data_IF_636766533397
#
_entry.id   IF_636766533397
#
_cell.length_a   1.000
_cell.length_b   1.000
_cell.length_c   1.000
_cell.angle_alpha   90.00
_cell.angle_beta   90.00
_cell.angle_gamma   90.00
#
_symmetry.space_group_name_H-M   'P 1'
#
loop_
_entity.id
_entity.type
_entity.pdbx_description
1 polymer ?
2 non-polymer ?
3 non-polymer ?
#
# COMPACT_ATOMS: atom_id res chain seq x y z
N UNK A 7 -24.20 11.75 21.10
CA UNK A 7 -23.61 10.42 21.26
C UNK A 7 -24.70 9.36 21.52
N UNK A 8 -25.80 9.51 20.78
CA UNK A 8 -26.89 8.53 20.71
C UNK A 8 -26.51 7.31 19.87
N UNK A 9 -25.57 7.48 18.94
CA UNK A 9 -25.09 6.44 18.04
C UNK A 9 -24.20 5.42 18.73
N UNK A 10 -23.69 5.74 19.92
CA UNK A 10 -22.80 4.87 20.68
C UNK A 10 -23.52 3.70 21.33
N UNK A 11 -24.83 3.61 21.17
CA UNK A 11 -25.51 2.45 21.67
C UNK A 11 -25.63 1.32 20.68
N UNK A 12 -25.12 1.48 19.45
CA UNK A 12 -25.41 0.50 18.38
C UNK A 12 -24.83 -0.87 18.71
N UNK A 13 -23.58 -0.93 19.13
CA UNK A 13 -22.99 -2.26 19.30
C UNK A 13 -23.46 -2.95 20.57
N UNK A 14 -23.83 -2.21 21.62
CA UNK A 14 -24.41 -2.86 22.79
C UNK A 14 -25.72 -3.54 22.44
N UNK A 15 -26.58 -2.86 21.67
CA UNK A 15 -27.84 -3.44 21.18
C UNK A 15 -27.59 -4.73 20.40
N UNK A 16 -26.84 -4.65 19.31
CA UNK A 16 -26.55 -5.82 18.48
C UNK A 16 -25.81 -6.92 19.24
N UNK A 17 -25.56 -6.76 20.54
CA UNK A 17 -24.82 -7.75 21.28
C UNK A 17 -23.43 -8.02 20.76
N UNK A 18 -22.79 -7.03 20.14
CA UNK A 18 -21.42 -7.16 19.61
C UNK A 18 -20.48 -6.45 20.60
N UNK A 19 -19.40 -7.10 21.05
CA UNK A 19 -18.58 -6.53 22.11
C UNK A 19 -17.56 -5.55 21.58
N UNK A 20 -16.98 -4.77 22.52
CA UNK A 20 -15.93 -3.83 22.21
C UNK A 20 -15.62 -2.85 23.34
N UNK A 21 -14.60 -2.02 23.13
CA UNK A 21 -14.26 -1.02 24.15
C UNK A 21 -15.33 0.06 24.26
N UNK A 22 -15.60 0.48 25.49
CA UNK A 22 -16.69 1.43 25.74
C UNK A 22 -16.32 2.79 25.17
N UNK A 23 -17.20 3.42 24.37
CA UNK A 23 -16.86 4.72 23.78
C UNK A 23 -17.05 5.88 24.75
N UNK A 24 -16.12 6.83 24.70
CA UNK A 24 -16.29 8.10 25.38
C UNK A 24 -17.24 8.99 24.58
N UNK A 25 -17.93 9.93 25.23
CA UNK A 25 -18.80 10.84 24.47
C UNK A 25 -18.03 11.70 23.49
N UNK A 26 -18.57 11.81 22.27
CA UNK A 26 -18.02 12.59 21.16
C UNK A 26 -16.75 11.98 20.59
N UNK A 27 -15.79 11.63 21.44
CA UNK A 27 -14.55 11.07 20.91
C UNK A 27 -14.71 9.64 20.43
N UNK A 28 -15.76 8.94 20.85
CA UNK A 28 -15.77 7.52 20.58
C UNK A 28 -14.62 6.86 21.29
N UNK A 29 -13.92 5.98 20.57
CA UNK A 29 -12.80 5.23 21.14
C UNK A 29 -11.46 5.79 20.69
N UNK A 30 -11.42 7.02 20.16
CA UNK A 30 -10.21 7.45 19.45
C UNK A 30 -9.03 7.62 20.36
N UNK A 31 -9.23 7.89 21.65
CA UNK A 31 -8.04 8.08 22.47
C UNK A 31 -7.14 6.85 22.41
N UNK A 32 -7.66 5.70 21.97
CA UNK A 32 -6.91 4.46 21.90
C UNK A 32 -5.93 4.41 20.74
N UNK A 33 -5.97 5.38 19.83
CA UNK A 33 -5.00 5.48 18.75
C UNK A 33 -3.64 5.99 19.21
N UNK A 34 -3.45 6.14 20.52
CA UNK A 34 -2.19 6.63 21.07
C UNK A 34 -1.09 5.58 21.00
N UNK A 35 -1.43 4.31 20.77
CA UNK A 35 -0.44 3.32 20.38
C UNK A 35 -0.47 3.06 18.89
N UNK A 36 -1.28 3.81 18.15
CA UNK A 36 -1.37 3.53 16.73
C UNK A 36 -2.47 2.54 16.42
N UNK A 37 -3.00 2.63 15.18
CA UNK A 37 -4.04 1.71 14.75
C UNK A 37 -3.65 0.29 15.08
N UNK A 38 -2.39 -0.03 14.83
CA UNK A 38 -2.02 -1.43 14.82
C UNK A 38 -2.14 -2.02 16.21
N UNK A 39 -1.53 -1.38 17.21
CA UNK A 39 -1.57 -1.95 18.56
C UNK A 39 -3.01 -2.06 19.07
N UNK A 40 -3.85 -1.06 18.77
CA UNK A 40 -5.26 -1.09 19.18
C UNK A 40 -5.99 -2.28 18.58
N UNK A 41 -5.76 -2.53 17.29
CA UNK A 41 -6.34 -3.68 16.61
C UNK A 41 -5.85 -4.98 17.21
N UNK A 42 -4.53 -5.16 17.31
CA UNK A 42 -4.00 -6.39 17.89
C UNK A 42 -4.59 -6.63 19.27
N UNK A 43 -4.65 -5.59 20.09
CA UNK A 43 -5.16 -5.74 21.44
C UNK A 43 -6.65 -6.03 21.41
N UNK A 44 -7.41 -5.37 20.54
CA UNK A 44 -8.82 -5.71 20.38
C UNK A 44 -9.00 -7.15 19.91
N UNK A 45 -8.24 -7.54 18.89
CA UNK A 45 -8.25 -8.92 18.41
C UNK A 45 -8.10 -9.92 19.56
N UNK A 46 -7.17 -9.66 20.47
CA UNK A 46 -6.99 -10.49 21.65
C UNK A 46 -8.17 -10.41 22.61
N UNK A 47 -8.54 -9.19 23.03
CA UNK A 47 -9.52 -8.95 24.07
C UNK A 47 -10.89 -9.56 23.75
N UNK A 48 -11.28 -9.61 22.47
CA UNK A 48 -12.68 -9.87 22.11
C UNK A 48 -12.89 -10.94 21.05
N UNK A 49 -11.92 -11.24 20.19
CA UNK A 49 -12.06 -12.35 19.27
C UNK A 49 -12.22 -12.06 17.78
N UNK A 50 -13.04 -12.88 17.11
CA UNK A 50 -13.19 -12.87 15.65
C UNK A 50 -13.99 -11.67 15.15
N UNK A 51 -14.69 -10.95 16.03
CA UNK A 51 -15.58 -9.85 15.69
C UNK A 51 -15.61 -8.89 16.88
N UNK A 52 -15.53 -7.57 16.61
CA UNK A 52 -15.69 -6.57 17.67
C UNK A 52 -16.03 -5.22 17.04
N UNK A 53 -16.35 -4.25 17.89
CA UNK A 53 -16.81 -2.95 17.41
C UNK A 53 -16.22 -1.81 18.21
N UNK A 54 -16.10 -0.65 17.55
CA UNK A 54 -15.65 0.59 18.18
C UNK A 54 -16.18 1.75 17.35
N UNK A 55 -15.82 2.97 17.77
CA UNK A 55 -16.39 4.21 17.23
C UNK A 55 -15.28 5.21 16.90
N UNK A 56 -15.14 5.58 15.63
CA UNK A 56 -14.29 6.74 15.30
C UNK A 56 -15.19 7.96 15.42
N UNK A 57 -15.19 8.59 16.61
CA UNK A 57 -16.13 9.69 16.86
C UNK A 57 -17.52 9.10 17.03
N UNK A 58 -18.48 9.47 16.18
CA UNK A 58 -19.79 8.82 16.24
C UNK A 58 -19.90 7.66 15.25
N UNK A 59 -18.85 7.44 14.42
CA UNK A 59 -18.80 6.45 13.35
C UNK A 59 -18.58 5.05 13.89
N UNK A 60 -19.58 4.19 13.79
CA UNK A 60 -19.39 2.80 14.22
C UNK A 60 -18.53 2.05 13.20
N UNK A 61 -17.61 1.24 13.71
CA UNK A 61 -16.70 0.45 12.91
C UNK A 61 -16.71 -0.97 13.45
N UNK A 62 -17.00 -1.92 12.59
CA UNK A 62 -17.00 -3.33 12.96
C UNK A 62 -15.76 -4.03 12.38
N UNK A 63 -14.95 -4.60 13.26
CA UNK A 63 -13.87 -5.48 12.85
C UNK A 63 -14.37 -6.91 12.64
N UNK A 64 -13.89 -7.54 11.57
CA UNK A 64 -14.19 -8.94 11.28
C UNK A 64 -12.87 -9.65 10.98
N UNK A 65 -12.72 -10.86 11.51
CA UNK A 65 -11.51 -11.65 11.23
C UNK A 65 -11.84 -13.06 10.73
N UNK A 66 -13.08 -13.33 10.38
CA UNK A 66 -13.36 -14.65 9.85
C UNK A 66 -13.11 -14.67 8.34
N UNK A 67 -12.31 -15.63 7.84
CA UNK A 67 -11.97 -15.66 6.41
C UNK A 67 -13.17 -15.68 5.48
N UNK A 68 -14.20 -16.49 5.80
CA UNK A 68 -15.45 -16.49 5.04
C UNK A 68 -16.09 -15.12 5.01
N UNK A 69 -16.27 -14.50 6.19
CA UNK A 69 -16.88 -13.18 6.28
C UNK A 69 -16.08 -12.15 5.50
N UNK A 70 -14.76 -12.20 5.64
CA UNK A 70 -13.90 -11.30 4.88
C UNK A 70 -14.09 -11.52 3.39
N UNK A 71 -14.21 -12.78 2.96
CA UNK A 71 -14.41 -13.03 1.53
C UNK A 71 -15.79 -12.58 1.09
N UNK A 72 -16.79 -12.67 1.97
CA UNK A 72 -18.15 -12.19 1.65
C UNK A 72 -18.15 -10.67 1.44
N UNK A 73 -17.45 -9.96 2.32
CA UNK A 73 -17.41 -8.50 2.25
C UNK A 73 -16.56 -8.05 1.08
N UNK A 74 -15.33 -8.57 1.01
CA UNK A 74 -14.37 -8.12 0.00
C UNK A 74 -14.73 -8.59 -1.40
N UNK A 75 -15.45 -9.72 -1.55
CA UNK A 75 -15.74 -10.31 -2.87
C UNK A 75 -17.22 -10.57 -3.15
N UNK A 76 -17.86 -11.42 -2.32
CA UNK A 76 -19.17 -11.93 -2.70
C UNK A 76 -20.21 -10.82 -2.80
N UNK A 77 -20.15 -9.84 -1.90
CA UNK A 77 -21.15 -8.78 -1.87
C UNK A 77 -20.52 -7.42 -2.10
N UNK A 78 -19.38 -7.39 -2.80
CA UNK A 78 -18.70 -6.14 -3.12
C UNK A 78 -19.58 -5.16 -3.89
N UNK A 79 -20.01 -5.55 -5.10
CA UNK A 79 -20.80 -4.66 -5.95
C UNK A 79 -22.14 -4.30 -5.32
N UNK A 80 -22.70 -5.18 -4.50
CA UNK A 80 -24.08 -5.02 -4.06
C UNK A 80 -24.18 -4.21 -2.78
N UNK A 81 -23.30 -4.49 -1.83
CA UNK A 81 -23.36 -3.90 -0.50
C UNK A 81 -22.10 -3.12 -0.18
N UNK A 82 -20.93 -3.75 -0.34
CA UNK A 82 -19.71 -3.22 0.21
C UNK A 82 -18.85 -2.58 -0.86
N UNK A 83 -19.43 -1.67 -1.66
CA UNK A 83 -18.74 -1.12 -2.83
C UNK A 83 -17.63 -0.10 -2.53
N UNK A 84 -17.75 0.70 -1.47
CA UNK A 84 -16.90 1.89 -1.32
C UNK A 84 -16.16 1.94 0.02
N UNK A 85 -15.21 2.85 0.13
CA UNK A 85 -14.42 2.98 1.33
C UNK A 85 -14.97 4.11 2.19
N UNK A 86 -14.34 4.31 3.33
CA UNK A 86 -14.80 5.37 4.22
C UNK A 86 -14.43 6.73 3.62
N UNK A 87 -15.39 7.65 3.51
CA UNK A 87 -15.08 8.97 2.95
C UNK A 87 -14.12 9.71 3.84
N UNK A 88 -13.33 10.61 3.25
CA UNK A 88 -12.26 11.20 4.06
C UNK A 88 -11.85 12.60 3.55
N UNK A 89 -12.82 13.40 3.12
CA UNK A 89 -12.54 14.71 2.54
C UNK A 89 -11.83 15.67 3.50
N UNK A 90 -11.70 16.93 3.09
CA UNK A 90 -12.17 17.45 1.79
C UNK A 90 -11.24 17.01 0.66
N UNK A 91 -11.75 16.72 -0.54
CA UNK A 91 -10.95 16.18 -1.63
C UNK A 91 -10.94 17.09 -2.84
N UNK A 92 -12.06 17.75 -3.15
CA UNK A 92 -12.07 18.64 -4.29
C UNK A 92 -12.22 17.89 -5.60
N UNK A 93 -11.56 18.41 -6.64
CA UNK A 93 -11.53 17.76 -7.96
C UNK A 93 -10.99 16.33 -7.91
N UNK A 94 -10.44 15.90 -6.79
CA UNK A 94 -9.93 14.53 -6.65
C UNK A 94 -10.97 13.54 -6.18
N UNK A 95 -12.21 13.97 -5.96
CA UNK A 95 -13.25 12.97 -5.80
C UNK A 95 -13.34 12.09 -7.05
N UNK A 96 -12.87 12.59 -8.21
CA UNK A 96 -12.92 11.84 -9.46
C UNK A 96 -11.75 10.83 -9.59
N UNK A 97 -11.04 10.55 -8.53
CA UNK A 97 -9.91 9.64 -8.55
C UNK A 97 -10.37 8.25 -8.11
N UNK A 98 -9.81 7.22 -8.74
CA UNK A 98 -10.42 5.89 -8.64
C UNK A 98 -10.47 5.41 -7.19
N UNK A 99 -9.39 5.62 -6.43
CA UNK A 99 -9.33 5.10 -5.08
C UNK A 99 -10.32 5.79 -4.17
N UNK A 100 -10.89 6.90 -4.63
CA UNK A 100 -11.83 7.68 -3.86
C UNK A 100 -13.26 7.58 -4.37
N UNK A 101 -13.46 7.36 -5.67
CA UNK A 101 -14.77 7.40 -6.30
C UNK A 101 -15.65 6.23 -5.83
N UNK A 102 -16.96 6.37 -5.98
CA UNK A 102 -17.83 5.30 -5.50
C UNK A 102 -19.00 4.89 -6.38
N UNK A 103 -19.47 3.67 -6.15
CA UNK A 103 -20.60 3.10 -6.87
C UNK A 103 -20.41 2.94 -8.37
N UNK A 104 -21.20 3.68 -9.13
CA UNK A 104 -21.20 3.65 -10.58
C UNK A 104 -20.02 4.39 -11.14
N UNK A 105 -19.70 5.53 -10.54
CA UNK A 105 -18.58 6.32 -11.03
C UNK A 105 -17.28 5.54 -10.85
N UNK A 106 -17.18 4.76 -9.77
CA UNK A 106 -15.98 3.97 -9.56
C UNK A 106 -15.90 2.85 -10.58
N UNK A 107 -17.00 2.10 -10.73
CA UNK A 107 -17.05 1.03 -11.71
C UNK A 107 -16.62 1.53 -13.08
N UNK A 108 -17.01 2.76 -13.43
CA UNK A 108 -16.60 3.35 -14.70
C UNK A 108 -15.08 3.50 -14.77
N UNK A 109 -14.45 3.93 -13.68
CA UNK A 109 -13.03 4.22 -13.68
C UNK A 109 -12.19 2.97 -13.54
N UNK A 110 -12.60 2.07 -12.66
CA UNK A 110 -11.98 0.74 -12.60
C UNK A 110 -11.98 0.09 -13.98
N UNK A 111 -13.13 0.09 -14.67
CA UNK A 111 -13.19 -0.50 -16.01
C UNK A 111 -12.25 0.22 -16.99
N UNK A 112 -12.19 1.55 -16.93
CA UNK A 112 -11.43 2.29 -17.93
C UNK A 112 -9.93 2.20 -17.71
N UNK A 113 -9.49 2.06 -16.46
CA UNK A 113 -8.07 2.14 -16.12
C UNK A 113 -7.41 0.79 -15.92
N UNK A 114 -8.17 -0.30 -16.03
CA UNK A 114 -7.62 -1.63 -15.72
C UNK A 114 -6.66 -2.13 -16.79
N UNK A 115 -6.93 -2.00 -18.09
CA UNK A 115 -5.95 -2.50 -19.08
C UNK A 115 -4.62 -1.76 -19.05
N UNK A 116 -4.54 -0.63 -18.33
CA UNK A 116 -3.26 0.03 -18.09
C UNK A 116 -2.29 -0.91 -17.41
N UNK A 117 -2.79 -1.79 -16.54
CA UNK A 117 -1.99 -2.65 -15.66
C UNK A 117 -2.06 -4.11 -16.05
N UNK A 118 -2.03 -4.40 -17.36
CA UNK A 118 -2.08 -5.79 -17.78
C UNK A 118 -0.70 -6.44 -17.64
N UNK A 119 -0.67 -7.76 -17.81
CA UNK A 119 0.60 -8.44 -17.99
C UNK A 119 1.39 -7.82 -19.12
N UNK A 120 0.72 -7.60 -20.26
CA UNK A 120 1.45 -7.21 -21.46
C UNK A 120 1.95 -5.78 -21.42
N UNK A 121 1.18 -4.88 -20.79
CA UNK A 121 1.62 -3.48 -20.68
C UNK A 121 2.74 -3.35 -19.65
N UNK A 122 2.67 -4.16 -18.59
CA UNK A 122 3.76 -4.25 -17.63
C UNK A 122 5.05 -4.74 -18.29
N UNK A 123 4.92 -5.69 -19.20
CA UNK A 123 6.08 -6.19 -19.95
C UNK A 123 6.72 -5.08 -20.77
N UNK A 124 5.91 -4.25 -21.45
CA UNK A 124 6.45 -3.13 -22.22
C UNK A 124 7.17 -2.14 -21.33
N UNK A 125 6.81 -2.08 -20.04
CA UNK A 125 7.42 -1.19 -19.06
C UNK A 125 8.74 -1.71 -18.48
N UNK A 126 9.03 -3.01 -18.59
CA UNK A 126 10.29 -3.52 -18.06
C UNK A 126 11.48 -2.86 -18.74
N UNK A 127 11.70 -3.01 -20.07
CA UNK A 127 12.92 -2.43 -20.66
C UNK A 127 13.02 -0.94 -20.47
N UNK A 128 11.99 -0.32 -19.91
CA UNK A 128 12.01 1.08 -19.56
C UNK A 128 12.30 1.30 -18.08
N UNK A 129 11.64 0.54 -17.19
CA UNK A 129 11.97 0.59 -15.76
C UNK A 129 13.43 0.23 -15.53
N UNK A 130 14.05 -0.47 -16.49
CA UNK A 130 15.41 -0.99 -16.33
C UNK A 130 16.47 0.11 -16.27
N UNK A 131 16.20 1.31 -16.80
CA UNK A 131 17.26 2.32 -16.86
C UNK A 131 17.58 2.90 -15.48
N UNK A 132 16.58 3.00 -14.60
CA UNK A 132 16.74 3.75 -13.37
C UNK A 132 17.20 2.90 -12.20
N UNK A 133 17.21 1.57 -12.33
CA UNK A 133 18.02 0.76 -11.43
C UNK A 133 19.50 1.02 -11.63
N UNK A 134 19.90 1.28 -12.88
CA UNK A 134 21.30 1.58 -13.17
C UNK A 134 21.69 2.99 -12.74
N UNK A 135 20.74 3.93 -12.73
CA UNK A 135 20.95 5.20 -12.02
C UNK A 135 21.01 4.95 -10.52
N UNK A 136 20.13 4.07 -10.01
CA UNK A 136 20.11 3.78 -8.58
C UNK A 136 21.43 3.19 -8.12
N UNK A 137 22.04 2.32 -8.94
CA UNK A 137 23.30 1.69 -8.55
C UNK A 137 24.43 2.71 -8.57
N UNK A 138 24.48 3.54 -9.60
CA UNK A 138 25.54 4.55 -9.71
C UNK A 138 25.41 5.62 -8.63
N UNK A 139 24.19 5.93 -8.19
CA UNK A 139 24.02 6.84 -7.05
C UNK A 139 24.39 6.15 -5.74
N UNK A 140 24.18 4.84 -5.65
CA UNK A 140 24.66 4.05 -4.51
C UNK A 140 26.18 3.90 -4.53
N UNK A 141 26.78 3.83 -5.72
CA UNK A 141 28.23 3.76 -5.83
C UNK A 141 28.90 4.91 -5.07
N UNK A 142 28.45 6.14 -5.33
CA UNK A 142 29.10 7.31 -4.75
C UNK A 142 28.96 7.34 -3.23
N UNK A 143 27.75 7.08 -2.75
CA UNK A 143 27.48 7.09 -1.32
C UNK A 143 27.97 5.82 -0.62
N UNK A 144 28.82 5.01 -1.27
CA UNK A 144 29.30 3.78 -0.69
C UNK A 144 30.81 3.65 -0.87
N UNK A 145 31.34 4.29 -1.90
CA UNK A 145 32.78 4.24 -2.16
C UNK A 145 33.57 4.85 -1.01
N UNK A 146 32.87 5.50 -0.10
CA UNK A 146 33.52 6.13 1.03
C UNK A 146 32.69 5.73 2.28
N UNK A 147 33.35 5.74 3.44
CA UNK A 147 32.72 5.37 4.67
C UNK A 147 31.63 6.41 4.97
N UNK A 148 30.38 6.07 4.67
CA UNK A 148 29.26 6.97 4.90
C UNK A 148 27.92 6.25 4.75
N UNK A 149 27.28 5.98 5.88
CA UNK A 149 25.98 5.28 5.88
C UNK A 149 24.94 5.99 5.02
N UNK A 150 24.00 5.21 4.48
CA UNK A 150 23.05 5.67 3.49
C UNK A 150 21.65 5.67 4.08
N UNK A 151 20.85 6.65 3.68
CA UNK A 151 19.44 6.69 4.01
C UNK A 151 18.65 6.03 2.88
N UNK A 152 18.09 4.86 3.15
CA UNK A 152 17.46 4.10 2.08
C UNK A 152 16.33 4.88 1.46
N UNK A 153 15.47 5.50 2.28
CA UNK A 153 14.30 6.15 1.73
C UNK A 153 14.69 7.33 0.87
N UNK A 154 15.92 7.83 1.02
CA UNK A 154 16.38 8.88 0.12
C UNK A 154 16.60 8.32 -1.28
N UNK A 155 17.38 7.25 -1.38
CA UNK A 155 17.78 6.76 -2.68
C UNK A 155 16.77 5.78 -3.25
N UNK A 156 15.95 5.16 -2.39
CA UNK A 156 14.81 4.38 -2.89
C UNK A 156 13.68 5.30 -3.37
N UNK A 157 13.40 6.36 -2.62
CA UNK A 157 12.43 7.34 -3.08
C UNK A 157 12.84 8.01 -4.37
N UNK A 158 14.10 8.43 -4.45
CA UNK A 158 14.61 9.05 -5.69
C UNK A 158 14.50 8.08 -6.87
N UNK A 159 14.66 6.78 -6.63
CA UNK A 159 14.43 5.78 -7.68
C UNK A 159 12.94 5.61 -7.97
N UNK A 160 12.12 5.47 -6.90
CA UNK A 160 10.67 5.36 -7.05
C UNK A 160 10.09 6.54 -7.84
N UNK A 161 10.56 7.75 -7.54
CA UNK A 161 10.20 8.95 -8.30
C UNK A 161 10.61 8.83 -9.76
N UNK A 162 11.86 8.45 -10.01
CA UNK A 162 12.31 8.32 -11.39
C UNK A 162 11.51 7.28 -12.15
N UNK A 163 11.08 6.21 -11.48
CA UNK A 163 10.17 5.26 -12.10
C UNK A 163 8.83 5.90 -12.39
N UNK A 164 8.35 6.75 -11.48
CA UNK A 164 7.03 7.34 -11.62
C UNK A 164 6.99 8.33 -12.77
N UNK A 165 7.87 9.35 -12.72
CA UNK A 165 7.86 10.39 -13.76
C UNK A 165 7.95 9.75 -15.14
N UNK A 166 8.76 8.70 -15.28
CA UNK A 166 8.87 7.98 -16.55
C UNK A 166 7.60 7.20 -16.87
N UNK A 167 7.27 6.18 -16.06
CA UNK A 167 6.10 5.34 -16.32
C UNK A 167 4.78 6.10 -16.36
N UNK A 168 4.73 7.36 -15.90
CA UNK A 168 3.48 8.09 -15.82
C UNK A 168 3.40 9.28 -16.75
N UNK A 169 4.54 9.84 -17.21
CA UNK A 169 4.50 10.96 -18.14
C UNK A 169 5.63 10.98 -19.15
N UNK A 170 6.59 10.06 -19.08
CA UNK A 170 7.77 10.12 -19.93
C UNK A 170 8.87 11.05 -19.45
N UNK A 171 8.73 11.64 -18.26
CA UNK A 171 9.69 12.61 -17.73
C UNK A 171 10.88 11.87 -17.14
N UNK A 172 12.03 11.97 -17.78
CA UNK A 172 13.20 11.16 -17.42
C UNK A 172 14.18 12.06 -16.68
N UNK A 173 14.14 11.99 -15.36
CA UNK A 173 14.90 12.92 -14.51
C UNK A 173 15.73 12.09 -13.54
N UNK A 174 16.95 12.58 -13.26
CA UNK A 174 17.80 12.03 -12.21
C UNK A 174 17.47 12.74 -10.90
N UNK A 175 16.87 12.02 -9.94
CA UNK A 175 16.31 12.71 -8.78
C UNK A 175 17.36 13.13 -7.75
N UNK A 176 18.55 13.49 -8.21
CA UNK A 176 19.42 14.37 -7.44
C UNK A 176 19.47 15.76 -8.05
N UNK A 177 18.46 16.10 -8.84
CA UNK A 177 18.40 17.41 -9.47
C UNK A 177 17.34 18.25 -8.79
N UNK A 198 -1.86 15.42 10.71
CA UNK A 198 -1.74 16.12 12.00
C UNK A 198 -3.08 16.73 12.43
N UNK A 199 -3.97 16.95 11.46
CA UNK A 199 -5.27 17.53 11.74
C UNK A 199 -6.39 16.54 11.44
N UNK A 200 -6.06 15.47 10.73
CA UNK A 200 -7.03 14.44 10.38
C UNK A 200 -7.82 13.99 11.59
N UNK A 201 -7.19 14.06 12.76
CA UNK A 201 -7.84 13.65 14.01
C UNK A 201 -9.14 14.42 14.22
N UNK A 202 -9.14 15.73 13.94
CA UNK A 202 -10.37 16.51 14.08
C UNK A 202 -11.43 16.07 13.09
N UNK A 203 -11.03 15.47 11.96
CA UNK A 203 -12.00 15.05 10.96
C UNK A 203 -12.94 13.98 11.49
N UNK A 204 -12.47 13.14 12.42
CA UNK A 204 -13.37 12.10 12.93
C UNK A 204 -14.24 12.62 14.07
N UNK A 205 -13.68 13.48 14.90
CA UNK A 205 -14.55 14.12 15.86
C UNK A 205 -15.41 15.18 15.17
N UNK A 206 -14.96 15.75 14.05
CA UNK A 206 -15.75 16.76 13.34
C UNK A 206 -15.95 16.44 11.85
N UNK A 207 -16.36 15.21 11.51
CA UNK A 207 -16.58 14.91 10.08
C UNK A 207 -17.68 15.72 9.48
N UNK A 208 -18.52 16.33 10.33
CA UNK A 208 -19.51 17.27 9.87
C UNK A 208 -18.88 18.54 9.31
N UNK A 209 -17.58 18.72 9.52
CA UNK A 209 -16.86 19.89 9.05
C UNK A 209 -16.24 19.68 7.68
N UNK A 210 -16.27 18.44 7.15
CA UNK A 210 -15.84 18.20 5.77
C UNK A 210 -16.70 18.96 4.75
N UNK A 211 -18.04 18.92 4.82
CA UNK A 211 -18.81 19.79 3.91
C UNK A 211 -18.40 21.24 3.97
N UNK A 212 -17.89 21.64 5.13
CA UNK A 212 -17.54 23.02 5.35
C UNK A 212 -16.28 23.38 4.61
N UNK A 213 -15.25 22.55 4.79
CA UNK A 213 -13.98 22.79 4.11
C UNK A 213 -14.13 22.66 2.59
N UNK A 214 -15.12 21.89 2.12
CA UNK A 214 -15.34 21.78 0.68
C UNK A 214 -15.80 23.08 0.07
N UNK A 215 -16.70 23.80 0.76
CA UNK A 215 -17.14 25.09 0.21
C UNK A 215 -16.10 26.18 0.39
N UNK A 216 -15.04 25.93 1.18
CA UNK A 216 -13.95 26.87 1.33
C UNK A 216 -12.79 26.57 0.40
N UNK A 217 -12.97 25.65 -0.55
CA UNK A 217 -11.93 25.26 -1.51
C UNK A 217 -10.73 24.63 -0.80
N UNK A 218 -10.78 24.53 0.53
CA UNK A 218 -9.68 23.90 1.25
C UNK A 218 -9.57 22.45 0.81
N UNK A 219 -8.36 22.04 0.45
CA UNK A 219 -8.10 20.71 -0.04
C UNK A 219 -7.06 20.04 0.86
N UNK A 220 -6.97 18.72 0.76
CA UNK A 220 -5.88 18.02 1.45
C UNK A 220 -4.57 18.18 0.71
N UNK A 221 -4.62 18.56 -0.56
CA UNK A 221 -3.46 19.03 -1.30
C UNK A 221 -3.27 20.52 -1.10
N UNK A 222 -2.23 21.08 -1.69
CA UNK A 222 -2.29 22.47 -2.12
C UNK A 222 -2.77 22.56 -3.55
N UNK A 223 -3.36 23.70 -3.87
CA UNK A 223 -3.80 23.97 -5.23
C UNK A 223 -2.64 24.17 -6.19
N UNK A 224 -1.41 24.15 -5.69
CA UNK A 224 -0.24 24.41 -6.51
C UNK A 224 0.35 23.13 -7.09
N UNK A 225 0.48 22.07 -6.28
CA UNK A 225 0.94 20.79 -6.83
C UNK A 225 0.03 20.34 -7.96
N UNK A 226 -1.30 20.48 -7.78
CA UNK A 226 -2.22 20.03 -8.83
C UNK A 226 -2.26 20.99 -10.01
N UNK A 227 -2.29 22.30 -9.74
CA UNK A 227 -2.16 23.26 -10.84
C UNK A 227 -0.85 23.08 -11.59
N UNK A 228 0.20 22.63 -10.89
CA UNK A 228 1.42 22.23 -11.56
C UNK A 228 1.12 21.19 -12.63
N UNK A 229 0.29 20.19 -12.30
CA UNK A 229 0.01 19.05 -13.16
C UNK A 229 -1.19 19.25 -14.08
N UNK A 230 -2.19 20.03 -13.64
CA UNK A 230 -3.34 20.32 -14.50
C UNK A 230 -2.89 20.87 -15.85
N UNK A 231 -1.83 21.68 -15.84
CA UNK A 231 -1.31 22.27 -17.07
C UNK A 231 -0.18 21.43 -17.63
N UNK A 232 0.63 20.85 -16.76
CA UNK A 232 1.75 20.02 -17.17
C UNK A 232 1.29 18.88 -18.06
N UNK A 233 0.15 18.29 -17.73
CA UNK A 233 -0.41 17.19 -18.50
C UNK A 233 -0.69 17.60 -19.94
N UNK A 234 -1.20 18.81 -20.12
CA UNK A 234 -1.52 19.33 -21.44
C UNK A 234 -0.27 19.89 -22.12
N UNK A 235 0.86 19.84 -21.41
CA UNK A 235 2.12 20.33 -21.95
C UNK A 235 3.02 19.19 -22.37
N UNK A 236 2.43 18.02 -22.60
CA UNK A 236 3.19 16.86 -23.02
C UNK A 236 2.32 15.90 -23.84
N UNK A 237 1.73 16.39 -24.93
CA UNK A 237 1.88 17.77 -25.35
C UNK A 237 0.46 18.04 -25.87
N UNK A 238 0.15 17.48 -27.04
CA UNK A 238 1.11 16.65 -27.77
C UNK A 238 0.97 16.86 -29.28
N UNK A 248 3.72 5.28 -27.16
CA UNK A 248 3.67 4.54 -25.91
C UNK A 248 5.00 4.77 -25.14
N UNK A 249 5.16 4.36 -23.86
CA UNK A 249 4.31 3.45 -23.04
C UNK A 249 3.90 3.89 -21.60
N UNK A 250 3.90 5.20 -21.30
CA UNK A 250 3.61 5.63 -19.94
C UNK A 250 2.09 5.59 -19.67
N UNK A 251 1.73 5.69 -18.37
CA UNK A 251 0.32 5.61 -17.98
C UNK A 251 -0.52 6.72 -18.63
N UNK A 252 0.08 7.90 -18.87
CA UNK A 252 -0.68 9.01 -19.43
C UNK A 252 -1.10 8.70 -20.87
N UNK A 253 -0.13 8.31 -21.71
CA UNK A 253 -0.46 7.86 -23.06
C UNK A 253 -1.49 6.75 -23.01
N UNK A 254 -1.27 5.74 -22.16
CA UNK A 254 -2.21 4.63 -22.01
C UNK A 254 -3.62 5.15 -21.74
N UNK A 255 -3.74 6.17 -20.89
CA UNK A 255 -5.05 6.77 -20.59
C UNK A 255 -5.52 7.71 -21.71
N UNK A 256 -4.60 8.41 -22.36
CA UNK A 256 -4.99 9.23 -23.51
C UNK A 256 -5.53 8.35 -24.63
N UNK A 257 -4.91 7.18 -24.81
CA UNK A 257 -5.36 6.25 -25.84
C UNK A 257 -6.76 5.74 -25.56
N UNK A 258 -7.10 5.57 -24.28
CA UNK A 258 -8.41 5.03 -23.91
C UNK A 258 -9.54 6.04 -24.06
N UNK A 259 -9.24 7.31 -24.31
CA UNK A 259 -10.25 8.27 -24.71
C UNK A 259 -10.58 8.18 -26.19
N UNK A 260 -10.01 7.19 -26.87
CA UNK A 260 -10.33 6.85 -28.26
C UNK A 260 -10.80 5.39 -28.27
N UNK A 266 -19.22 0.52 -23.69
CA UNK A 266 -20.07 0.26 -22.53
C UNK A 266 -20.35 1.54 -21.75
N UNK A 267 -19.30 2.14 -21.20
CA UNK A 267 -19.44 3.38 -20.44
C UNK A 267 -19.09 4.59 -21.29
N UNK A 268 -18.91 5.74 -20.63
CA UNK A 268 -18.56 6.97 -21.33
C UNK A 268 -17.06 7.01 -21.58
N UNK A 269 -16.55 8.19 -21.90
CA UNK A 269 -15.13 8.37 -22.16
C UNK A 269 -14.40 9.26 -21.16
N UNK A 270 -13.26 8.77 -20.69
CA UNK A 270 -12.46 9.52 -19.72
C UNK A 270 -12.31 10.98 -20.13
N UNK A 271 -12.53 11.89 -19.19
CA UNK A 271 -12.40 13.31 -19.46
C UNK A 271 -11.01 13.81 -19.10
N UNK A 272 -10.79 15.11 -19.33
CA UNK A 272 -9.45 15.67 -19.21
C UNK A 272 -9.02 15.79 -17.74
N UNK A 273 -9.85 16.39 -16.90
CA UNK A 273 -9.46 16.53 -15.50
C UNK A 273 -9.46 15.17 -14.81
N UNK A 274 -10.39 14.28 -15.19
CA UNK A 274 -10.42 12.94 -14.62
C UNK A 274 -9.08 12.25 -14.76
N UNK A 275 -8.37 12.55 -15.84
CA UNK A 275 -7.10 11.93 -16.14
C UNK A 275 -5.96 12.52 -15.31
N UNK A 276 -5.95 13.84 -15.14
CA UNK A 276 -4.99 14.47 -14.22
C UNK A 276 -5.11 13.86 -12.83
N UNK A 277 -6.34 13.70 -12.34
CA UNK A 277 -6.54 13.19 -10.98
C UNK A 277 -6.11 11.73 -10.83
N UNK A 278 -6.21 10.92 -11.89
CA UNK A 278 -5.65 9.57 -11.80
C UNK A 278 -4.14 9.61 -11.73
N UNK A 279 -3.51 10.52 -12.49
CA UNK A 279 -2.05 10.67 -12.43
C UNK A 279 -1.58 10.90 -11.00
N UNK A 280 -2.28 11.78 -10.27
CA UNK A 280 -1.89 12.12 -8.92
C UNK A 280 -1.99 10.89 -8.02
N UNK A 281 -3.06 10.10 -8.17
CA UNK A 281 -3.19 8.88 -7.38
C UNK A 281 -2.03 7.94 -7.65
N UNK A 282 -1.76 7.65 -8.92
CA UNK A 282 -0.68 6.73 -9.27
C UNK A 282 0.65 7.21 -8.69
N UNK A 283 0.88 8.53 -8.70
CA UNK A 283 2.16 9.06 -8.24
C UNK A 283 2.33 8.83 -6.75
N UNK A 284 1.30 9.07 -5.95
CA UNK A 284 1.33 8.71 -4.53
C UNK A 284 1.80 7.32 -4.20
N UNK A 285 1.05 6.33 -4.66
CA UNK A 285 1.33 4.93 -4.39
C UNK A 285 2.75 4.59 -4.83
N UNK A 286 3.04 4.77 -6.12
CA UNK A 286 4.29 4.30 -6.70
C UNK A 286 5.54 4.93 -6.14
N UNK A 287 5.41 6.08 -5.47
CA UNK A 287 6.55 6.73 -4.86
C UNK A 287 6.68 6.30 -3.41
N UNK A 288 5.61 6.49 -2.64
CA UNK A 288 5.75 6.31 -1.20
C UNK A 288 5.63 4.84 -0.81
N UNK A 289 4.68 4.10 -1.37
CA UNK A 289 4.59 2.69 -1.04
C UNK A 289 5.83 1.93 -1.50
N UNK A 290 6.20 2.10 -2.77
CA UNK A 290 7.35 1.38 -3.33
C UNK A 290 8.62 1.59 -2.50
N UNK A 291 8.97 2.85 -2.24
CA UNK A 291 10.24 3.07 -1.56
C UNK A 291 10.17 2.68 -0.09
N UNK A 292 8.99 2.81 0.53
CA UNK A 292 8.86 2.45 1.93
C UNK A 292 9.00 0.95 2.11
N UNK A 293 8.33 0.19 1.25
CA UNK A 293 8.48 -1.26 1.26
C UNK A 293 9.92 -1.66 0.99
N UNK A 294 10.56 -0.99 0.03
CA UNK A 294 11.93 -1.32 -0.30
C UNK A 294 12.85 -1.11 0.88
N UNK A 295 12.42 -0.29 1.84
CA UNK A 295 13.23 -0.01 3.02
C UNK A 295 13.03 -1.10 4.05
N UNK A 296 11.81 -1.56 4.24
CA UNK A 296 11.58 -2.69 5.14
C UNK A 296 12.33 -3.93 4.65
N UNK A 297 12.43 -4.10 3.31
CA UNK A 297 13.15 -5.25 2.75
C UNK A 297 14.67 -5.12 2.95
N UNK A 298 15.25 -3.96 2.65
CA UNK A 298 16.69 -3.85 2.91
C UNK A 298 17.03 -3.99 4.40
N UNK A 299 16.16 -3.47 5.26
CA UNK A 299 16.30 -3.69 6.70
C UNK A 299 16.28 -5.17 7.06
N UNK A 300 15.31 -5.92 6.53
CA UNK A 300 15.23 -7.33 6.86
C UNK A 300 16.42 -8.09 6.31
N UNK A 301 16.82 -7.78 5.06
CA UNK A 301 18.00 -8.43 4.51
C UNK A 301 19.25 -8.12 5.33
N UNK A 302 19.42 -6.87 5.79
CA UNK A 302 20.65 -6.50 6.51
C UNK A 302 20.69 -7.12 7.91
N UNK A 303 19.52 -7.24 8.55
CA UNK A 303 19.41 -7.85 9.88
C UNK A 303 19.26 -9.37 9.81
N UNK A 304 19.20 -9.97 8.62
CA UNK A 304 19.15 -11.42 8.44
C UNK A 304 20.12 -11.81 7.33
N UNK A 305 21.43 -11.80 7.62
CA UNK A 305 22.43 -11.92 6.55
C UNK A 305 22.37 -13.22 5.75
N UNK A 306 21.88 -14.31 6.33
CA UNK A 306 21.72 -15.55 5.57
C UNK A 306 20.72 -15.36 4.42
N UNK A 307 19.56 -14.79 4.72
CA UNK A 307 18.54 -14.60 3.70
C UNK A 307 19.04 -13.67 2.61
N UNK A 308 19.90 -12.70 2.97
CA UNK A 308 20.54 -11.86 1.96
C UNK A 308 21.48 -12.68 1.07
N UNK A 309 22.30 -13.58 1.65
CA UNK A 309 23.18 -14.39 0.82
C UNK A 309 22.38 -15.35 -0.03
N UNK A 310 21.42 -16.07 0.58
CA UNK A 310 20.62 -17.03 -0.17
C UNK A 310 19.97 -16.37 -1.39
N UNK A 311 19.52 -15.12 -1.24
CA UNK A 311 18.92 -14.37 -2.36
C UNK A 311 19.97 -13.89 -3.37
N UNK A 312 21.15 -13.49 -2.90
CA UNK A 312 22.17 -13.01 -3.84
C UNK A 312 22.67 -14.14 -4.73
N UNK A 313 22.67 -15.36 -4.21
CA UNK A 313 23.03 -16.53 -5.02
C UNK A 313 22.01 -16.80 -6.11
N UNK A 314 20.71 -16.69 -5.77
CA UNK A 314 19.65 -16.92 -6.74
C UNK A 314 19.74 -15.92 -7.91
N UNK A 315 19.85 -14.63 -7.61
CA UNK A 315 20.00 -13.61 -8.64
C UNK A 315 21.18 -13.95 -9.59
N UNK A 316 22.28 -14.48 -9.04
CA UNK A 316 23.46 -14.78 -9.86
C UNK A 316 23.30 -16.08 -10.65
N UNK A 317 22.48 -17.02 -10.16
CA UNK A 317 22.20 -18.24 -10.91
C UNK A 317 21.24 -18.00 -12.09
N UNK A 318 20.17 -17.23 -11.85
CA UNK A 318 19.24 -16.87 -12.92
C UNK A 318 19.89 -15.85 -13.85
N UNK A 319 20.52 -14.83 -13.28
CA UNK A 319 21.20 -13.82 -14.09
C UNK A 319 22.70 -13.90 -13.88
N UNK A 320 23.37 -14.86 -14.51
CA UNK A 320 24.84 -14.91 -14.40
C UNK A 320 25.47 -13.74 -15.16
N UNK A 321 26.71 -13.44 -14.78
CA UNK A 321 27.48 -12.29 -15.31
C UNK A 321 26.80 -10.96 -14.97
N UNK A 322 25.91 -10.95 -13.98
CA UNK A 322 25.06 -9.79 -13.68
C UNK A 322 24.15 -9.44 -14.88
N UNK A 323 23.67 -10.48 -15.56
CA UNK A 323 22.82 -10.29 -16.73
C UNK A 323 21.65 -9.37 -16.38
N UNK A 324 21.25 -8.47 -17.27
CA UNK A 324 20.14 -7.55 -16.95
C UNK A 324 18.86 -8.32 -16.73
N UNK A 325 18.19 -8.10 -15.60
CA UNK A 325 16.91 -8.80 -15.36
C UNK A 325 15.90 -8.43 -16.42
N UNK A 326 15.03 -9.38 -16.72
CA UNK A 326 13.94 -9.15 -17.64
C UNK A 326 12.62 -9.47 -16.95
N UNK A 327 11.53 -9.20 -17.66
CA UNK A 327 10.21 -9.55 -17.15
C UNK A 327 10.18 -10.99 -16.66
N UNK A 328 10.65 -11.92 -17.48
CA UNK A 328 10.49 -13.34 -17.17
C UNK A 328 11.53 -13.82 -16.17
N UNK A 329 12.78 -13.34 -16.26
CA UNK A 329 13.76 -13.74 -15.27
C UNK A 329 13.34 -13.28 -13.88
N UNK A 330 12.57 -12.20 -13.80
CA UNK A 330 12.13 -11.69 -12.51
C UNK A 330 11.05 -12.58 -11.91
N UNK A 331 10.07 -12.98 -12.73
CA UNK A 331 9.05 -13.91 -12.30
C UNK A 331 9.60 -15.29 -12.02
N UNK A 332 10.86 -15.56 -12.37
CA UNK A 332 11.47 -16.86 -12.15
C UNK A 332 12.10 -16.98 -10.76
N UNK A 333 12.41 -15.86 -10.10
CA UNK A 333 13.14 -15.87 -8.84
C UNK A 333 12.19 -16.08 -7.68
N UNK A 334 12.16 -17.32 -7.18
CA UNK A 334 11.22 -17.75 -6.17
C UNK A 334 11.58 -17.23 -4.78
N UNK A 335 12.85 -17.38 -4.38
CA UNK A 335 13.29 -16.83 -3.09
C UNK A 335 13.04 -15.33 -3.01
N UNK A 336 13.33 -14.61 -4.09
CA UNK A 336 13.02 -13.18 -4.14
C UNK A 336 11.56 -12.92 -3.83
N UNK A 337 10.67 -13.73 -4.43
CA UNK A 337 9.25 -13.51 -4.20
C UNK A 337 8.89 -13.78 -2.75
N UNK A 338 9.48 -14.82 -2.18
CA UNK A 338 9.28 -15.19 -0.77
C UNK A 338 9.73 -14.08 0.17
N UNK A 339 10.90 -13.49 -0.13
CA UNK A 339 11.34 -12.33 0.64
C UNK A 339 10.31 -11.22 0.57
N UNK A 340 9.91 -10.82 -0.64
CA UNK A 340 8.91 -9.76 -0.77
C UNK A 340 7.63 -10.13 -0.03
N UNK A 341 7.14 -11.36 -0.24
CA UNK A 341 5.90 -11.77 0.42
C UNK A 341 6.01 -11.69 1.94
N UNK A 342 7.09 -12.21 2.51
CA UNK A 342 7.20 -12.19 3.97
C UNK A 342 7.36 -10.77 4.51
N UNK A 343 8.03 -9.87 3.77
CA UNK A 343 8.17 -8.50 4.28
C UNK A 343 6.82 -7.79 4.32
N UNK A 344 6.00 -8.00 3.30
CA UNK A 344 4.65 -7.46 3.31
C UNK A 344 3.79 -8.09 4.41
N UNK A 345 4.11 -9.29 4.89
CA UNK A 345 3.39 -9.79 6.04
C UNK A 345 3.72 -8.98 7.31
N UNK A 346 5.01 -8.75 7.56
CA UNK A 346 5.36 -7.97 8.74
C UNK A 346 4.95 -6.49 8.59
N UNK A 347 5.00 -5.94 7.38
CA UNK A 347 4.69 -4.52 7.17
C UNK A 347 3.66 -4.36 6.07
N UNK A 348 2.41 -4.77 6.34
CA UNK A 348 1.34 -4.49 5.37
C UNK A 348 0.98 -3.04 5.39
N UNK A 349 1.48 -2.25 4.44
CA UNK A 349 1.43 -0.80 4.60
C UNK A 349 0.01 -0.23 4.52
N UNK A 350 -0.98 -1.00 4.11
CA UNK A 350 -2.36 -0.52 4.28
C UNK A 350 -2.83 -0.61 5.73
N UNK A 351 -2.37 -1.52 6.40
CA UNK A 351 -2.66 -1.90 7.78
C UNK A 351 -4.06 -2.50 7.98
N UNK A 352 -5.09 -1.69 7.50
CA UNK A 352 -6.49 -2.08 7.49
C UNK A 352 -7.06 -1.99 6.08
N UNK A 353 -8.06 -2.82 5.83
CA UNK A 353 -8.96 -2.67 4.70
C UNK A 353 -10.35 -2.28 5.20
N UNK A 354 -11.09 -1.50 4.40
CA UNK A 354 -12.33 -0.89 4.86
C UNK A 354 -13.34 -0.81 3.72
N UNK A 355 -14.60 -1.16 4.04
CA UNK A 355 -15.72 -0.99 3.11
C UNK A 355 -16.91 -0.45 3.89
N UNK A 356 -17.64 0.49 3.30
CA UNK A 356 -18.86 1.02 3.90
C UNK A 356 -20.04 0.17 3.45
N UNK A 357 -20.79 -0.32 4.43
CA UNK A 357 -21.95 -1.21 4.28
C UNK A 357 -23.13 -0.37 3.80
N UNK A 358 -23.44 -0.44 2.51
CA UNK A 358 -24.34 0.56 1.96
C UNK A 358 -25.82 0.23 2.17
N UNK A 359 -26.16 -0.86 2.87
CA UNK A 359 -27.54 -1.19 3.16
C UNK A 359 -27.55 -2.44 4.03
N UNK A 360 -28.54 -2.55 4.91
CA UNK A 360 -28.74 -3.70 5.78
C UNK A 360 -28.39 -5.01 5.08
N UNK A 361 -27.44 -5.77 5.64
CA UNK A 361 -27.22 -7.13 5.17
C UNK A 361 -27.06 -8.06 6.36
N UNK A 362 -26.95 -9.36 6.04
CA UNK A 362 -26.78 -10.41 7.00
C UNK A 362 -25.73 -11.38 6.43
N UNK A 363 -24.49 -10.90 6.33
CA UNK A 363 -23.39 -11.71 5.81
C UNK A 363 -22.98 -12.76 6.84
N UNK A 364 -22.94 -14.02 6.40
CA UNK A 364 -22.44 -15.12 7.22
C UNK A 364 -23.11 -15.12 8.60
N UNK A 365 -24.45 -15.13 8.58
CA UNK A 365 -25.22 -15.25 9.80
C UNK A 365 -25.16 -14.07 10.74
N UNK A 366 -24.69 -12.92 10.29
CA UNK A 366 -24.51 -11.77 11.17
C UNK A 366 -25.18 -10.54 10.55
N UNK A 367 -26.10 -9.94 11.28
CA UNK A 367 -26.74 -8.72 10.81
C UNK A 367 -25.77 -7.55 10.90
N UNK A 368 -25.67 -6.80 9.80
CA UNK A 368 -24.83 -5.61 9.72
C UNK A 368 -25.69 -4.46 9.19
N UNK A 369 -26.00 -3.45 9.99
CA UNK A 369 -26.94 -2.43 9.55
C UNK A 369 -26.22 -1.38 8.71
N UNK A 370 -26.96 -0.78 7.79
CA UNK A 370 -26.43 0.24 6.88
C UNK A 370 -25.65 1.34 7.58
N UNK A 371 -24.62 1.83 6.89
CA UNK A 371 -23.78 2.90 7.38
C UNK A 371 -22.61 2.48 8.27
N UNK A 372 -22.60 1.25 8.76
CA UNK A 372 -21.44 0.77 9.50
C UNK A 372 -20.25 0.66 8.55
N UNK A 373 -19.07 1.02 9.06
CA UNK A 373 -17.80 0.79 8.34
C UNK A 373 -17.30 -0.60 8.74
N UNK A 374 -17.13 -1.50 7.75
CA UNK A 374 -16.53 -2.82 7.97
C UNK A 374 -15.02 -2.77 7.69
N UNK A 375 -14.23 -3.34 8.60
CA UNK A 375 -12.80 -3.11 8.65
C UNK A 375 -12.09 -4.45 8.75
N UNK A 376 -11.03 -4.63 7.98
CA UNK A 376 -10.24 -5.87 8.09
C UNK A 376 -8.85 -5.51 8.60
N UNK A 377 -8.50 -5.90 9.82
CA UNK A 377 -7.19 -5.55 10.42
C UNK A 377 -6.03 -6.37 9.87
N UNK A 378 -5.55 -5.95 8.69
CA UNK A 378 -4.50 -6.68 8.00
C UNK A 378 -3.33 -6.90 8.92
N UNK A 379 -2.80 -5.82 9.47
CA UNK A 379 -1.57 -5.91 10.26
C UNK A 379 -1.74 -6.91 11.38
N UNK A 380 -2.90 -6.86 12.06
CA UNK A 380 -3.12 -7.71 13.22
C UNK A 380 -3.29 -9.17 12.79
N UNK A 381 -3.98 -9.40 11.65
CA UNK A 381 -4.12 -10.77 11.15
C UNK A 381 -2.78 -11.31 10.68
N UNK A 382 -1.96 -10.46 10.04
CA UNK A 382 -0.62 -10.87 9.61
C UNK A 382 0.26 -11.28 10.81
N UNK A 383 0.00 -10.71 11.99
CA UNK A 383 0.80 -10.98 13.20
C UNK A 383 0.04 -11.81 14.23
N UNK A 384 -1.05 -12.44 13.80
CA UNK A 384 -1.88 -13.31 14.64
C UNK A 384 -1.21 -14.66 14.86
N UNK A 385 -0.87 -15.04 16.09
CA UNK A 385 -0.24 -16.36 16.33
C UNK A 385 -1.14 -17.55 16.00
N UNK A 386 -2.45 -17.35 15.90
CA UNK A 386 -3.34 -18.45 15.55
C UNK A 386 -3.24 -18.86 14.08
N UNK A 387 -2.51 -18.08 13.24
CA UNK A 387 -2.22 -18.46 11.86
C UNK A 387 -0.73 -18.56 11.56
N UNK A 388 0.11 -17.87 12.34
CA UNK A 388 1.52 -17.71 12.00
C UNK A 388 2.35 -18.10 13.21
N UNK A 389 3.15 -19.15 13.06
CA UNK A 389 4.11 -19.50 14.08
C UNK A 389 5.24 -18.47 14.09
N UNK A 390 5.66 -18.06 15.28
CA UNK A 390 6.67 -17.02 15.47
C UNK A 390 6.40 -15.79 14.61
N UNK A 391 5.25 -15.13 14.80
CA UNK A 391 4.79 -14.18 13.78
C UNK A 391 5.63 -12.92 13.69
N UNK A 392 6.38 -12.56 14.74
CA UNK A 392 7.31 -11.44 14.70
C UNK A 392 8.66 -11.81 14.07
N UNK A 393 8.94 -13.09 13.90
CA UNK A 393 10.19 -13.48 13.27
C UNK A 393 10.06 -13.32 11.76
N UNK A 394 11.14 -12.91 11.13
CA UNK A 394 11.15 -12.74 9.68
C UNK A 394 11.62 -14.06 9.09
N UNK A 395 10.68 -14.85 8.58
CA UNK A 395 10.94 -16.22 8.14
C UNK A 395 10.37 -16.40 6.74
N UNK A 396 11.17 -16.15 5.70
CA UNK A 396 10.59 -16.23 4.35
C UNK A 396 10.10 -17.62 3.98
N UNK A 397 10.65 -18.67 4.60
CA UNK A 397 10.24 -20.02 4.20
C UNK A 397 8.74 -20.29 4.42
N UNK A 398 8.02 -19.43 5.15
CA UNK A 398 6.57 -19.55 5.17
C UNK A 398 5.99 -19.51 3.76
N UNK A 399 6.67 -18.84 2.83
CA UNK A 399 6.18 -18.71 1.46
C UNK A 399 6.90 -19.61 0.49
N UNK A 400 7.66 -20.58 0.97
CA UNK A 400 8.11 -21.65 0.10
C UNK A 400 6.91 -22.43 -0.40
N UNK A 401 6.98 -22.83 -1.66
CA UNK A 401 5.96 -23.72 -2.21
C UNK A 401 5.76 -24.97 -1.36
N UNK A 402 6.76 -25.36 -0.56
CA UNK A 402 6.57 -26.44 0.41
C UNK A 402 5.52 -26.10 1.44
N UNK A 403 5.38 -24.81 1.78
CA UNK A 403 4.47 -24.35 2.82
C UNK A 403 3.51 -23.24 2.40
N UNK A 404 3.63 -22.67 1.19
CA UNK A 404 2.83 -21.52 0.78
C UNK A 404 1.32 -21.79 0.79
N UNK A 405 0.91 -23.04 0.91
CA UNK A 405 -0.50 -23.43 0.84
C UNK A 405 -1.20 -23.40 2.19
N UNK A 406 -0.47 -23.52 3.29
CA UNK A 406 -1.04 -23.37 4.63
C UNK A 406 -1.28 -21.90 5.01
N UNK A 407 -1.74 -21.08 4.06
CA UNK A 407 -1.79 -19.63 4.19
C UNK A 407 -3.12 -19.16 3.59
N UNK A 408 -4.01 -18.64 4.42
CA UNK A 408 -5.34 -18.31 3.94
C UNK A 408 -5.32 -16.94 3.24
N UNK A 409 -5.74 -16.88 1.97
CA UNK A 409 -5.69 -15.60 1.23
C UNK A 409 -6.59 -14.51 1.76
N UNK A 410 -7.43 -14.80 2.76
CA UNK A 410 -8.19 -13.76 3.42
C UNK A 410 -7.67 -13.48 4.83
N UNK A 411 -6.50 -14.02 5.15
CA UNK A 411 -5.71 -13.60 6.30
C UNK A 411 -4.49 -12.80 5.85
N UNK A 412 -3.80 -13.24 4.80
CA UNK A 412 -2.68 -12.52 4.23
C UNK A 412 -3.18 -11.78 2.99
N UNK A 413 -3.31 -10.46 3.10
CA UNK A 413 -3.94 -9.63 2.06
C UNK A 413 -3.25 -8.28 1.93
N UNK A 414 -1.95 -8.26 1.57
CA UNK A 414 -1.26 -6.96 1.47
C UNK A 414 -1.75 -6.04 0.34
N UNK A 415 -2.57 -6.56 -0.59
CA UNK A 415 -3.06 -5.80 -1.74
C UNK A 415 -4.59 -5.84 -1.83
N UNK A 416 -5.27 -6.24 -0.76
CA UNK A 416 -6.72 -6.24 -0.80
C UNK A 416 -7.20 -7.54 -1.37
N UNK A 417 -8.47 -7.58 -1.71
CA UNK A 417 -9.03 -8.70 -2.43
C UNK A 417 -10.34 -8.27 -3.06
N UNK A 418 -10.83 -9.09 -4.00
CA UNK A 418 -12.05 -8.84 -4.72
C UNK A 418 -11.90 -7.67 -5.67
N UNK A 419 -13.04 -7.16 -6.19
CA UNK A 419 -12.98 -6.14 -7.26
C UNK A 419 -12.29 -4.83 -6.88
N UNK A 420 -12.07 -4.54 -5.59
CA UNK A 420 -11.43 -3.28 -5.24
C UNK A 420 -10.02 -3.47 -4.70
N UNK A 421 -9.35 -4.55 -5.10
CA UNK A 421 -8.00 -4.75 -4.58
C UNK A 421 -7.04 -3.81 -5.31
N UNK A 422 -5.75 -3.88 -4.96
CA UNK A 422 -4.78 -2.94 -5.50
C UNK A 422 -4.62 -3.11 -7.00
N UNK A 423 -5.20 -2.19 -7.77
CA UNK A 423 -5.08 -2.20 -9.22
C UNK A 423 -3.61 -2.20 -9.65
N UNK A 424 -2.71 -1.81 -8.75
CA UNK A 424 -1.32 -1.64 -9.07
C UNK A 424 -0.44 -2.75 -8.55
N UNK A 425 -1.04 -3.86 -8.08
CA UNK A 425 -0.27 -4.94 -7.48
C UNK A 425 0.88 -5.41 -8.39
N UNK A 426 0.56 -5.94 -9.57
CA UNK A 426 1.60 -6.56 -10.40
C UNK A 426 2.71 -5.56 -10.76
N UNK A 427 2.34 -4.30 -11.04
CA UNK A 427 3.35 -3.27 -11.31
C UNK A 427 4.25 -3.04 -10.10
N UNK A 428 3.64 -2.79 -8.93
CA UNK A 428 4.37 -2.63 -7.67
C UNK A 428 5.40 -3.75 -7.42
N UNK A 429 4.96 -5.02 -7.47
CA UNK A 429 5.88 -6.13 -7.24
C UNK A 429 7.02 -6.14 -8.26
N UNK A 430 6.66 -6.06 -9.54
CA UNK A 430 7.66 -5.93 -10.59
C UNK A 430 8.59 -4.75 -10.34
N UNK A 431 8.02 -3.56 -10.09
CA UNK A 431 8.82 -2.37 -9.86
C UNK A 431 9.87 -2.63 -8.78
N UNK A 432 9.43 -3.09 -7.60
CA UNK A 432 10.35 -3.35 -6.50
C UNK A 432 11.37 -4.44 -6.84
N UNK A 433 10.90 -5.62 -7.27
CA UNK A 433 11.82 -6.72 -7.56
C UNK A 433 12.91 -6.28 -8.52
N UNK A 434 12.55 -5.44 -9.51
CA UNK A 434 13.57 -4.93 -10.41
C UNK A 434 14.64 -4.17 -9.66
N UNK A 435 14.24 -3.41 -8.64
CA UNK A 435 15.23 -2.67 -7.86
C UNK A 435 16.18 -3.61 -7.11
N UNK A 436 15.64 -4.65 -6.46
CA UNK A 436 16.46 -5.47 -5.57
C UNK A 436 17.49 -6.28 -6.35
N UNK A 437 17.08 -6.87 -7.48
CA UNK A 437 17.97 -7.63 -8.33
C UNK A 437 19.20 -6.81 -8.71
N UNK A 438 18.98 -5.61 -9.26
CA UNK A 438 20.11 -4.76 -9.65
C UNK A 438 20.91 -4.25 -8.44
N UNK A 439 20.24 -4.02 -7.31
CA UNK A 439 20.97 -3.53 -6.14
C UNK A 439 21.72 -4.66 -5.43
N UNK A 440 21.10 -5.83 -5.31
CA UNK A 440 21.77 -6.95 -4.65
C UNK A 440 22.78 -7.62 -5.56
N UNK A 441 22.70 -7.37 -6.87
CA UNK A 441 23.73 -7.83 -7.79
C UNK A 441 25.05 -7.09 -7.57
N UNK A 442 25.02 -5.93 -6.91
CA UNK A 442 26.19 -5.11 -6.75
C UNK A 442 26.60 -4.88 -5.30
N UNK A 443 25.64 -4.82 -4.38
CA UNK A 443 25.95 -4.36 -3.03
C UNK A 443 25.51 -5.38 -1.98
N UNK A 444 26.17 -5.31 -0.83
CA UNK A 444 25.71 -5.99 0.36
C UNK A 444 25.51 -4.95 1.45
N UNK A 445 24.72 -5.31 2.45
CA UNK A 445 24.09 -4.36 3.36
C UNK A 445 24.32 -4.82 4.79
N UNK A 446 24.84 -3.92 5.63
CA UNK A 446 25.26 -4.21 6.99
C UNK A 446 24.66 -3.22 7.96
N UNK A 447 24.42 -3.62 9.21
CA UNK A 447 23.92 -2.67 10.20
C UNK A 447 25.02 -1.77 10.77
N UNK A 448 24.63 -0.51 11.02
CA UNK A 448 25.52 0.51 11.56
C UNK A 448 25.27 0.69 13.06
N UNK A 449 26.05 1.58 13.65
CA UNK A 449 25.79 2.03 15.03
C UNK A 449 24.43 2.71 15.12
N UNK A 450 24.03 3.43 14.08
CA UNK A 450 22.78 4.18 14.11
C UNK A 450 21.59 3.38 13.61
N UNK A 451 21.84 2.22 13.00
CA UNK A 451 20.77 1.34 12.54
C UNK A 451 19.84 1.01 13.69
N UNK A 452 18.57 1.38 13.57
CA UNK A 452 17.59 1.08 14.60
C UNK A 452 17.27 -0.42 14.59
N UNK A 453 17.60 -1.10 15.68
CA UNK A 453 17.53 -2.56 15.81
C UNK A 453 17.02 -2.90 17.22
N UNK A 454 15.75 -3.29 17.39
CA UNK A 454 14.75 -3.53 16.35
C UNK A 454 14.03 -2.28 15.86
N UNK A 455 13.50 -2.38 14.65
CA UNK A 455 12.79 -1.28 14.02
C UNK A 455 11.52 -1.00 14.80
N UNK A 456 11.39 0.21 15.31
CA UNK A 456 10.11 0.69 15.81
C UNK A 456 9.25 1.11 14.62
N UNK A 457 7.96 0.78 14.67
CA UNK A 457 7.03 1.28 13.68
C UNK A 457 6.52 2.66 14.08
N UNK A 458 6.17 3.44 13.07
CA UNK A 458 5.52 4.72 13.30
C UNK A 458 4.36 4.48 14.25
N UNK A 459 4.48 4.99 15.48
CA UNK A 459 3.41 4.99 16.49
C UNK A 459 2.23 5.84 16.02
N UNK A 460 2.40 6.60 14.94
CA UNK A 460 1.36 7.49 14.48
C UNK A 460 0.45 6.90 13.42
N UNK A 461 0.28 7.63 12.31
CA UNK A 461 -0.79 7.32 11.38
C UNK A 461 -0.46 6.24 10.37
N UNK A 462 0.56 6.47 9.57
CA UNK A 462 0.92 5.60 8.46
C UNK A 462 1.99 4.60 8.90
N UNK A 463 2.10 3.50 8.16
CA UNK A 463 3.02 2.43 8.56
C UNK A 463 4.38 2.73 7.95
N UNK A 464 5.19 3.46 8.71
CA UNK A 464 6.56 3.86 8.42
C UNK A 464 7.38 3.50 9.65
N UNK A 465 8.71 3.57 9.57
CA UNK A 465 9.53 3.41 10.77
C UNK A 465 9.69 4.73 11.49
N UNK A 466 9.91 4.63 12.81
CA UNK A 466 10.20 5.82 13.61
C UNK A 466 11.45 6.62 13.22
N UNK A 467 12.63 6.03 13.41
CA UNK A 467 13.85 6.61 12.86
C UNK A 467 13.94 6.05 11.43
N UNK A 468 14.47 6.83 10.49
CA UNK A 468 14.68 6.32 9.11
C UNK A 468 15.72 5.21 9.07
N UNK A 469 15.56 4.31 8.10
CA UNK A 469 16.45 3.15 7.99
C UNK A 469 17.80 3.59 7.42
N UNK A 470 18.86 3.31 8.14
CA UNK A 470 20.22 3.59 7.68
C UNK A 470 21.07 2.33 7.85
N UNK A 471 21.82 1.99 6.81
CA UNK A 471 22.67 0.81 6.84
C UNK A 471 24.02 1.17 6.23
N UNK A 472 24.99 0.28 6.41
CA UNK A 472 26.22 0.37 5.64
C UNK A 472 26.01 -0.34 4.33
N UNK A 473 26.58 0.22 3.28
CA UNK A 473 26.57 -0.39 1.96
C UNK A 473 28.01 -0.68 1.57
N UNK A 474 28.22 -1.78 0.86
CA UNK A 474 29.54 -2.23 0.43
C UNK A 474 29.38 -2.86 -0.94
N UNK A 475 30.46 -2.85 -1.73
CA UNK A 475 30.43 -3.21 -3.13
C UNK A 475 31.13 -4.55 -3.36
N UNK A 476 30.46 -5.45 -4.05
CA UNK A 476 30.91 -6.82 -4.25
C UNK A 476 32.07 -6.93 -5.27
X LIG B 1 -5.54 0.10 -3.38
X LIG B 1 -1.68 -2.08 -1.33
X LIG B 1 1.07 0.04 -4.69
X LIG B 1 -2.79 1.86 -6.99
X LIG B 1 -4.74 -0.63 -2.52
X LIG B 1 -5.20 -1.36 -1.37
X LIG B 1 -4.15 -1.96 -0.81
X LIG B 1 -2.97 -1.63 -1.59
X LIG B 1 -4.15 -2.85 0.46
X LIG B 1 -6.66 -1.44 -0.90
X LIG B 1 -7.18 -2.79 -1.37
X LIG B 1 -8.61 -3.03 -0.90
X LIG B 1 -9.12 -4.19 -1.00
X LIG B 1 -9.23 -2.05 -0.44
X LIG B 1 -0.55 -1.70 -2.04
X LIG B 1 0.84 -2.04 -1.76
X LIG B 1 1.60 -1.42 -2.71
X LIG B 1 0.70 -0.71 -3.59
X LIG B 1 1.32 -2.94 -0.58
X LIG B 1 3.12 -1.42 -2.94
X LIG B 1 4.05 -2.10 -2.23
X LIG B 1 0.26 0.65 -5.62
X LIG B 1 0.72 1.20 -6.89
X LIG B 1 -0.31 1.71 -7.54
X LIG B 1 -1.50 1.48 -6.72
X LIG B 1 2.16 1.20 -7.42
X LIG B 1 -0.09 2.34 -8.92
X LIG B 1 -1.06 2.86 -9.67
X LIG B 1 -3.86 1.56 -6.18
X LIG B 1 -5.21 1.93 -6.47
X LIG B 1 -5.99 1.45 -5.47
X LIG B 1 -5.12 0.75 -4.54
X LIG B 1 -5.58 2.76 -7.72
X LIG B 1 -7.52 1.54 -5.26
X LIG B 1 -8.21 0.47 -6.13
X LIG B 1 -9.67 0.87 -6.34
X LIG B 1 -10.34 0.50 -7.34
X LIG B 1 -10.18 1.60 -5.46
X LIG B 1 -3.38 -0.82 -2.63
X LIG B 1 -0.59 -0.91 -3.15
X LIG B 1 -1.12 0.85 -5.56
X LIG B 1 -3.83 0.84 -5.01
X LIG B 1 -2.27 -0.12 -4.18
X LIG C 1 -4.88 8.28 6.71
X LIG C 1 -6.18 9.03 6.28
X LIG C 1 -7.39 8.41 7.08
X LIG C 1 -6.09 10.50 6.70
X LIG C 1 -5.41 9.29 3.79
X LIG C 1 -5.60 7.25 2.04
X LIG C 1 -6.83 7.42 1.02
X LIG C 1 -4.59 8.05 -1.83
X LIG C 1 -3.49 8.93 -1.02
X LIG C 1 -3.78 10.43 -0.70
X LIG C 1 -4.83 11.34 -1.32
X LIG C 1 -5.72 10.89 -2.38
X LIG C 1 -6.67 11.75 -2.95
X LIG C 1 -6.81 13.08 -2.50
X LIG C 1 -5.97 13.56 -1.47
X LIG C 1 -4.97 12.66 -0.90
X LIG C 1 -4.13 13.22 0.16
X LIG C 1 -3.15 12.40 0.76
X LIG C 1 -2.99 11.02 0.32
X LIG C 1 -4.11 6.75 -2.54
X LIG C 1 -2.70 5.14 -3.81
X LIG C 1 -2.26 4.01 -2.90
X LIG C 1 -2.30 2.67 -3.34
X LIG C 1 -1.40 1.86 -1.34
X LIG C 1 -1.32 3.16 -0.81
X LIG C 1 -1.75 4.23 -1.62
X LIG C 1 -4.39 6.29 1.45
X LIG C 1 -4.54 4.71 1.43
X LIG C 1 -5.41 3.98 0.48
X LIG C 1 -6.19 4.71 -0.43
X LIG C 1 -7.05 4.09 -1.36
X LIG C 1 -7.14 2.72 -1.36
X LIG C 1 -6.37 1.96 -0.45
X LIG C 1 -5.51 2.61 0.46
X LIG C 1 -4.76 1.78 1.38
X LIG C 1 -3.90 2.44 2.31
X LIG C 1 -3.79 3.89 2.31
X LIG C 1 -5.13 8.61 2.48
X LIG C 1 -2.89 6.46 -3.17
X LIG C 1 -1.87 1.64 -2.59
X LIG C 1 -6.39 8.91 4.77
X LIG C 1 -4.70 10.29 4.06
X LIG C 1 -4.90 5.81 -2.64
X LIG C 1 -6.43 7.80 -0.91
#
# INVERSE_FOLDING_TARGET
>A
MAYLYGTHSHGLFKKLGIPGPTPLPFLGNILSYHKGFCMFDMECHKKYGKVWGFYDGQQPVLAITDPDMIKTVLVKECYSVFTNRRPFGPVGFMKSAISIAEDEEWKRLRSLLSPTFTSGKLKEMVPIIAQYGDVLVRNLRREAETGKPVTLKDVFGAYSMDVITSTSFGVNIDSLNNPQDPFVENTKKLLRFDFLDPFFLSITVFPFLIPILEVLNICVFPREVTNFLRKSVKRMKESRLEDTQKHRVDFLQLMIDSQNSKETESHKALSDLELVAQSIIFIFAGYETTSSVLSFIMYELATHPDVQQKLQEEIDAVLPNKAPPTYDTVLQMEYLDMVVNETLRLFPIAMRLERVCKKDVEINGMFIPKGVVVMIPSYALHRDPKYWTEPEKFLPERFSKKNKDNIDPYIYTPFGSGPRNCIGMRFALMNMKLALIRVLQNFSFKPCKETQIPLKLSLGGLLQPEKPVVLKVESRDGTVSGAHHHH
>B hetero
1 HEM CHA CHB CHC CHD C1A C2A C3A C4A CMA CAA CBA CGA O1A O2A C1B C2B C3B C4B CMB CAB CBB C1C C2C C3C C4C CMC CAC CBC C1D C2D C3D C4D CMD CAD CBD CGD O1D O2D NA NB NC ND FE
>C hetero
1 QDJ C01 C02 C03 C04 C06 C09 C10 C12 C13 C14 C15 C16 C17 C18 C19 C20 C21 C22 C23 C24 C27 C28 C29 C31 C32 C33 C34 C35 C36 C37 C38 C39 C40 C41 C42 C43 C44 N08 N26 N30 O05 O07 O25 S11
#
